data_IF_156533896335
#
_entry.id   IF_156533896335
#
_cell.length_a   1.000
_cell.length_b   1.000
_cell.length_c   1.000
_cell.angle_alpha   90.00
_cell.angle_beta   90.00
_cell.angle_gamma   90.00
#
_symmetry.space_group_name_H-M   'P 1'
#
loop_
_entity.id
_entity.type
_entity.pdbx_description
1 polymer ?
#
# COMPACT_ATOMS: atom_id res chain seq x y z
N UNK A 1 21.00 -11.69 82.92
CA UNK A 1 23.06 -10.64 82.10
C UNK A 1 22.55 -11.16 80.52
N UNK A 2 22.81 -10.04 80.10
CA UNK A 2 22.74 -10.24 78.41
C UNK A 2 24.17 -10.56 78.24
N UNK A 3 23.92 -11.85 76.83
CA UNK A 3 24.25 -10.99 75.71
C UNK A 3 26.22 -11.38 75.12
N UNK A 4 26.54 -11.60 74.09
CA UNK A 4 26.33 -11.76 72.81
C UNK A 4 27.17 -12.14 72.12
N UNK A 5 26.69 -12.91 70.90
CA UNK A 5 27.51 -14.07 70.23
C UNK A 5 27.81 -13.12 68.60
N UNK A 6 29.17 -12.76 68.25
CA UNK A 6 29.25 -12.00 67.54
C UNK A 6 29.06 -12.36 65.73
N UNK A 7 28.18 -11.27 65.09
CA UNK A 7 28.11 -11.70 63.75
C UNK A 7 29.10 -10.78 62.96
N UNK A 8 29.85 -11.35 62.26
CA UNK A 8 31.35 -10.69 61.28
C UNK A 8 29.91 -10.60 59.83
N UNK A 9 29.55 -9.68 59.27
CA UNK A 9 29.06 -9.09 58.40
C UNK A 9 30.57 -8.65 57.24
N UNK A 10 30.77 -10.18 56.36
CA UNK A 10 31.26 -9.84 55.45
C UNK A 10 30.82 -9.12 54.13
N UNK A 11 31.37 -8.29 53.76
CA UNK A 11 30.83 -7.07 53.13
C UNK A 11 31.24 -8.06 51.29
N UNK A 12 29.85 -8.09 51.17
CA UNK A 12 29.74 -8.46 49.46
C UNK A 12 29.53 -7.51 48.48
N UNK A 13 30.76 -7.04 47.43
CA UNK A 13 30.74 -5.87 46.77
C UNK A 13 29.72 -6.81 45.90
N UNK A 14 28.63 -6.34 46.09
CA UNK A 14 27.22 -5.88 44.52
C UNK A 14 28.13 -4.95 43.28
N UNK A 15 28.91 -6.12 42.37
CA UNK A 15 29.18 -5.49 41.38
C UNK A 15 27.80 -5.23 40.51
N UNK A 16 27.57 -4.31 40.42
CA UNK A 16 26.16 -3.87 39.84
C UNK A 16 26.55 -3.73 38.63
N UNK A 17 26.69 -4.65 37.96
CA UNK A 17 26.79 -4.62 35.83
C UNK A 17 25.44 -3.92 35.25
N UNK A 18 25.93 -2.64 34.84
CA UNK A 18 25.13 -1.77 34.46
C UNK A 18 25.15 -2.17 32.89
N UNK A 19 24.40 -3.50 32.65
CA UNK A 19 24.04 -3.31 30.95
C UNK A 19 23.47 -1.92 30.35
N UNK A 20 24.19 -1.53 29.97
CA UNK A 20 23.97 -0.47 29.10
C UNK A 20 23.40 -0.94 27.73
N UNK A 21 21.96 -1.58 27.79
CA UNK A 21 21.28 -1.29 26.93
C UNK A 21 21.04 -0.61 25.68
N UNK A 22 22.11 -0.32 24.90
CA UNK A 22 22.37 0.32 23.83
C UNK A 22 21.20 -0.16 22.74
N UNK A 23 19.98 0.88 23.01
CA UNK A 23 19.07 0.89 22.30
C UNK A 23 19.48 1.34 21.23
N UNK A 24 20.05 0.27 20.33
CA UNK A 24 19.50 0.54 18.53
C UNK A 24 18.74 0.69 18.44
N UNK A 25 18.31 2.10 18.23
CA UNK A 25 17.17 3.53 17.29
C UNK A 25 17.54 2.49 16.34
N UNK A 26 16.70 1.14 15.80
CA UNK A 26 16.09 0.38 14.62
C UNK A 26 15.63 1.97 14.12
N UNK A 27 16.04 2.95 13.94
CA UNK A 27 15.50 4.30 13.09
C UNK A 27 15.00 3.21 11.67
N UNK A 28 13.90 3.14 11.81
CA UNK A 28 12.90 2.29 10.58
C UNK A 28 13.06 3.63 9.70
N UNK A 29 13.69 3.02 8.41
CA UNK A 29 14.51 4.21 7.70
C UNK A 29 13.31 4.17 6.55
N UNK A 30 12.92 5.22 6.80
CA UNK A 30 11.62 5.71 6.00
C UNK A 30 11.82 5.30 4.78
N UNK A 31 11.12 4.80 3.67
CA UNK A 31 11.34 4.24 2.51
C UNK A 31 11.24 5.65 1.45
N UNK A 32 11.81 5.12 0.11
CA UNK A 32 11.72 6.42 -0.63
C UNK A 32 10.46 5.97 -1.68
N UNK A 33 9.50 7.00 -1.82
CA UNK A 33 8.42 6.67 -2.49
C UNK A 33 8.62 7.70 -3.59
N UNK A 34 8.59 6.27 -4.92
CA UNK A 34 8.18 6.90 -6.31
C UNK A 34 6.72 6.71 -6.70
N UNK A 35 6.11 7.97 -7.08
CA UNK A 35 4.65 8.26 -7.39
C UNK A 35 4.79 8.47 -9.18
N UNK A 36 4.18 7.11 -9.75
CA UNK A 36 4.17 7.64 -11.17
C UNK A 36 2.77 7.87 -11.74
N UNK A 37 2.33 8.97 -12.61
CA UNK A 37 1.27 9.12 -13.21
C UNK A 37 1.25 8.91 -14.56
N UNK A 38 0.12 8.62 -15.28
CA UNK A 38 0.31 8.93 -16.76
C UNK A 38 -0.98 9.90 -17.10
N UNK A 39 -0.50 10.44 -18.36
CA UNK A 39 -1.48 11.49 -19.10
C UNK A 39 -2.73 10.80 -20.15
N UNK A 40 -3.86 10.61 -19.96
CA UNK A 40 -4.96 10.61 -20.89
C UNK A 40 -4.71 8.80 -21.24
N UNK A 41 -4.01 8.29 -20.64
CA UNK A 41 -4.56 6.54 -20.76
C UNK A 41 -5.65 6.19 -20.18
N UNK A 42 -5.94 4.72 -21.10
CA UNK A 42 -6.91 4.10 -20.79
C UNK A 42 -6.62 3.15 -19.69
N UNK A 43 -7.70 2.85 -19.25
CA UNK A 43 -7.96 1.91 -18.51
C UNK A 43 -7.86 0.35 -19.13
N UNK A 44 -7.99 -0.05 -20.80
CA UNK A 44 -7.54 -1.04 -21.60
C UNK A 44 -6.29 -0.99 -22.40
N UNK A 45 -5.13 -0.14 -21.96
CA UNK A 45 -4.05 0.56 -22.89
C UNK A 45 -2.98 -0.32 -22.75
N UNK A 46 -2.89 -1.14 -21.00
CA UNK A 46 -1.81 -1.93 -20.83
C UNK A 46 -2.24 -3.42 -21.16
N UNK A 47 -1.26 -3.89 -21.44
CA UNK A 47 -1.54 -5.48 -21.74
C UNK A 47 -1.83 -6.35 -20.68
N UNK A 48 -1.43 -6.30 -19.13
CA UNK A 48 -1.96 -7.12 -18.01
C UNK A 48 -3.50 -6.35 -18.15
N UNK A 49 -4.33 -5.58 -18.46
CA UNK A 49 -5.89 -5.10 -18.59
C UNK A 49 -6.65 -5.47 -19.76
N UNK A 50 -5.29 -6.03 -20.71
CA UNK A 50 -6.44 -6.75 -21.90
C UNK A 50 -6.13 -6.03 -23.18
N UNK A 51 -5.03 -5.30 -22.86
CA UNK A 51 -4.75 -4.73 -24.43
C UNK A 51 -3.99 -6.03 -25.78
N UNK A 52 -4.58 -6.22 -26.57
CA UNK A 52 -3.97 -7.29 -27.78
C UNK A 52 -3.17 -6.67 -29.12
N UNK A 53 -2.65 -4.94 -28.95
CA UNK A 53 -2.66 -4.54 -30.47
C UNK A 53 -1.15 -4.41 -30.14
N UNK A 54 -0.38 -4.00 -28.82
CA UNK A 54 0.72 -4.08 -28.39
C UNK A 54 0.66 -4.56 -27.08
N UNK A 55 2.26 -4.62 -26.76
CA UNK A 55 2.61 -5.15 -25.49
C UNK A 55 3.19 -4.06 -24.43
N UNK A 56 3.26 -4.04 -23.23
CA UNK A 56 3.76 -3.15 -22.09
C UNK A 56 4.28 -3.93 -20.98
N UNK A 57 5.70 -4.65 -21.40
CA UNK A 57 6.18 -5.72 -20.77
C UNK A 57 6.77 -5.11 -19.48
N UNK A 58 7.16 -4.53 -18.98
CA UNK A 58 7.85 -3.62 -18.08
C UNK A 58 6.58 -2.89 -16.85
N UNK A 59 5.50 -2.61 -17.47
CA UNK A 59 3.96 -2.65 -16.61
C UNK A 59 3.50 -3.59 -15.96
N UNK A 60 3.32 -4.42 -17.01
CA UNK A 60 2.75 -5.90 -16.98
C UNK A 60 3.73 -7.00 -15.94
N UNK A 61 4.96 -6.70 -15.78
CA UNK A 61 5.89 -7.35 -14.85
C UNK A 61 5.92 -6.08 -13.55
N UNK A 62 5.72 -5.01 -13.35
CA UNK A 62 5.80 -4.17 -12.23
C UNK A 62 4.17 -4.92 -11.59
N UNK A 63 3.31 -5.02 -12.35
CA UNK A 63 1.72 -5.68 -12.07
C UNK A 63 2.02 -6.65 -11.25
N UNK A 64 2.85 -7.67 -11.71
CA UNK A 64 2.95 -9.48 -11.52
C UNK A 64 3.83 -9.22 -9.92
N UNK A 65 4.28 -8.06 -10.06
CA UNK A 65 5.44 -8.31 -8.48
C UNK A 65 4.72 -7.09 -7.58
N UNK A 66 3.42 -6.56 -7.87
CA UNK A 66 2.66 -6.03 -7.21
C UNK A 66 0.97 -6.25 -6.80
N UNK A 67 0.38 -5.46 -6.57
CA UNK A 67 -0.74 -5.62 -6.21
C UNK A 67 -1.37 -4.22 -7.80
N UNK A 68 -2.21 -4.98 -8.38
CA UNK A 68 -2.91 -4.36 -9.62
C UNK A 68 -4.10 -4.43 -9.28
N UNK A 69 -4.89 -3.33 -9.61
CA UNK A 69 -6.29 -2.60 -9.02
C UNK A 69 -7.08 -2.44 -10.20
N UNK A 70 -8.29 -3.41 -10.05
CA UNK A 70 -9.01 -3.45 -11.78
C UNK A 70 -10.57 -2.43 -10.99
N UNK A 71 -10.83 -1.46 -9.55
CA UNK A 71 -11.66 -0.87 -9.67
C UNK A 71 -10.29 0.43 -8.86
N UNK A 72 -10.30 1.41 -9.87
CA UNK A 72 -9.51 2.44 -9.03
C UNK A 72 -10.03 3.95 -10.11
N UNK A 73 -10.06 4.70 -9.29
CA UNK A 73 -11.11 6.03 -9.45
C UNK A 73 -9.84 7.28 -9.24
N UNK A 74 -10.11 8.00 -10.50
CA UNK A 74 -9.84 9.47 -10.33
C UNK A 74 -11.05 10.12 -9.62
N UNK A 75 -10.47 11.68 -8.94
CA UNK A 75 -11.71 12.29 -8.49
C UNK A 75 -12.25 13.23 -9.71
N UNK A 76 -11.83 13.30 -11.03
CA UNK A 76 -12.53 13.68 -12.02
C UNK A 76 -11.98 13.22 -12.86
N UNK A 77 -12.87 13.00 -14.63
CA UNK A 77 -12.22 12.85 -15.87
C UNK A 77 -11.48 13.84 -16.84
N UNK A 78 -10.69 14.76 -15.77
CA UNK A 78 -10.17 16.32 -16.60
C UNK A 78 -9.34 16.11 -15.74
N UNK A 79 -7.85 16.75 -16.35
CA UNK A 79 -6.59 16.93 -16.07
C UNK A 79 -6.60 17.69 -15.08
N UNK A 80 -6.77 18.99 -14.86
CA UNK A 80 -6.55 19.65 -13.81
C UNK A 80 -7.13 19.62 -12.52
N UNK A 81 -8.37 18.75 -12.71
CA UNK A 81 -9.15 18.72 -11.35
C UNK A 81 -8.64 17.32 -10.58
N UNK A 82 -8.22 16.37 -11.38
CA UNK A 82 -7.66 15.04 -11.07
C UNK A 82 -5.78 15.48 -10.55
N UNK A 83 -5.41 16.44 -10.71
CA UNK A 83 -4.04 16.65 -10.54
C UNK A 83 -4.65 17.60 -9.23
N UNK A 84 -5.50 18.30 -9.17
CA UNK A 84 -5.74 18.93 -8.04
C UNK A 84 -6.00 18.19 -7.12
N UNK A 85 -7.03 17.30 -6.63
CA UNK A 85 -7.32 16.50 -5.91
C UNK A 85 -6.21 15.35 -5.34
N UNK A 86 -5.08 15.12 -6.67
CA UNK A 86 -3.97 14.05 -6.14
C UNK A 86 -3.19 14.93 -5.52
N UNK A 87 -2.87 16.29 -5.64
CA UNK A 87 -1.75 16.80 -4.83
C UNK A 87 -2.39 17.67 -3.15
N UNK A 88 -3.86 17.91 -3.72
CA UNK A 88 -4.38 18.19 -2.08
C UNK A 88 -5.03 17.46 -1.09
N UNK A 89 -5.26 15.92 -1.81
CA UNK A 89 -6.26 14.96 -1.00
C UNK A 89 -7.96 15.64 -0.84
N UNK A 90 -7.82 16.11 -1.54
CA UNK A 90 -9.25 16.84 -1.92
C UNK A 90 -10.48 16.61 -2.91
N UNK A 91 -11.50 16.92 -2.49
CA UNK A 91 -12.52 16.83 -4.15
C UNK A 91 -12.06 17.83 -4.68
N UNK A 92 -11.96 18.02 -6.01
CA UNK A 92 -11.25 19.02 -6.83
C UNK A 92 -12.52 20.39 -6.71
N UNK A 93 -14.04 19.89 -6.22
CA UNK A 93 -14.52 21.31 -6.28
C UNK A 93 -14.04 22.21 -4.71
N UNK A 94 -13.51 21.77 -3.98
CA UNK A 94 -12.80 22.13 -2.56
C UNK A 94 -11.82 23.24 -3.13
N UNK A 95 -11.11 23.52 -4.02
CA UNK A 95 -9.98 24.32 -4.86
C UNK A 95 -10.22 25.06 -5.92
N UNK A 96 -9.98 25.99 -5.98
CA UNK A 96 -10.35 27.59 -7.48
C UNK A 96 -10.21 26.81 -8.70
N UNK A 97 -8.81 26.34 -8.67
CA UNK A 97 -7.94 25.52 -9.65
C UNK A 97 -8.73 24.17 -10.13
N UNK A 98 -9.42 23.48 -9.07
CA UNK A 98 -10.14 22.25 -9.13
C UNK A 98 -11.18 22.60 -10.19
N UNK A 99 -11.90 23.93 -9.99
CA UNK A 99 -12.94 23.94 -11.07
C UNK A 99 -12.75 24.79 -12.93
N UNK A 100 -11.33 24.65 -12.90
CA UNK A 100 -11.00 25.51 -14.09
C UNK A 100 -10.12 24.22 -15.14
N UNK A 101 -11.00 24.04 -16.31
CA UNK A 101 -10.37 24.00 -17.48
C UNK A 101 -10.54 24.29 -18.51
N UNK A 102 -10.05 24.25 -19.76
CA UNK A 102 -8.84 24.13 -19.89
C UNK A 102 -7.89 25.02 -19.17
N UNK A 103 -6.88 25.12 -18.88
CA UNK A 103 -5.60 26.07 -18.24
C UNK A 103 -4.71 26.57 -19.21
N UNK A 104 -4.86 28.19 -19.94
CA UNK A 104 -4.41 28.20 -20.97
C UNK A 104 -3.35 29.27 -21.45
N UNK A 105 -2.95 29.36 -20.10
CA UNK A 105 -1.80 30.43 -20.21
C UNK A 105 -2.36 31.91 -20.41
N UNK A 106 -3.66 32.10 -20.52
CA UNK A 106 -4.05 33.43 -20.78
C UNK A 106 -4.13 34.10 -19.77
N UNK A 107 -4.41 35.33 -19.66
CA UNK A 107 -4.41 36.71 -18.94
C UNK A 107 -5.45 36.28 -17.68
N UNK A 108 -6.48 35.81 -18.09
CA UNK A 108 -7.35 35.32 -16.79
C UNK A 108 -7.28 33.71 -15.91
N UNK A 109 -6.72 33.08 -16.66
CA UNK A 109 -6.16 31.55 -16.42
C UNK A 109 -4.49 31.70 -15.48
N UNK A 110 -4.42 32.81 -15.94
CA UNK A 110 -2.79 32.60 -15.21
C UNK A 110 -2.70 33.16 -13.56
N UNK A 111 -3.93 33.70 -13.10
CA UNK A 111 -3.87 34.09 -12.13
C UNK A 111 -4.48 32.98 -10.91
N UNK A 112 -4.24 31.52 -11.96
CA UNK A 112 -5.46 30.81 -11.39
C UNK A 112 -4.06 29.82 -11.33
N UNK A 113 -3.81 29.03 -10.28
CA UNK A 113 -3.33 27.81 -10.15
C UNK A 113 -3.31 27.76 -8.25
N UNK A 114 -2.50 26.50 -8.04
CA UNK A 114 -2.54 25.89 -6.58
C UNK A 114 -1.66 26.33 -5.86
N UNK A 115 -2.43 26.97 -4.48
CA UNK A 115 -1.59 28.10 -3.54
C UNK A 115 -1.23 26.96 -2.38
N UNK A 116 -0.55 27.75 -1.45
CA UNK A 116 -0.15 27.40 -0.16
C UNK A 116 -0.97 27.71 0.86
N UNK A 117 -2.34 27.79 0.59
CA UNK A 117 -3.70 27.66 1.40
C UNK A 117 -4.46 26.20 1.15
N UNK A 118 -3.56 25.76 0.26
CA UNK A 118 -4.31 24.04 0.18
C UNK A 118 -2.42 23.27 0.30
N UNK A 119 -2.30 22.65 1.24
CA UNK A 119 -0.98 22.01 1.29
C UNK A 119 -1.23 21.19 0.51
N UNK A 120 -0.20 21.20 -0.47
CA UNK A 120 -0.13 20.08 -1.20
C UNK A 120 0.65 18.62 -0.64
N UNK A 121 0.93 17.49 -1.06
CA UNK A 121 1.43 16.28 -0.54
C UNK A 121 2.39 16.52 -0.45
N UNK A 122 3.22 17.29 -1.60
CA UNK A 122 4.70 17.73 -1.38
C UNK A 122 4.90 18.50 -0.51
N UNK A 123 4.17 19.41 0.31
CA UNK A 123 4.49 20.33 1.72
C UNK A 123 4.56 18.75 2.48
N UNK A 124 3.20 18.63 2.54
CA UNK A 124 3.18 17.12 3.79
C UNK A 124 4.34 16.38 3.73
N UNK A 125 5.05 15.78 2.78
CA UNK A 125 6.66 15.17 2.64
C UNK A 125 7.35 15.42 3.04
N UNK A 126 7.22 17.34 2.78
CA UNK A 126 9.00 17.94 2.93
C UNK A 126 9.14 17.88 4.47
N UNK A 127 7.30 18.36 4.94
CA UNK A 127 7.13 18.40 6.74
C UNK A 127 7.10 17.22 7.41
N UNK A 128 7.53 15.68 6.37
CA UNK A 128 7.86 15.18 7.50
C UNK A 128 9.26 14.83 6.94
N UNK A 129 9.84 15.22 6.64
CA UNK A 129 12.02 15.01 6.66
C UNK A 129 11.76 14.23 5.02
N UNK A 130 11.42 14.54 4.01
CA UNK A 130 11.50 14.23 2.70
C UNK A 130 12.26 15.04 2.06
N UNK A 131 13.65 14.63 1.17
CA UNK A 131 13.62 15.36 -0.12
C UNK A 131 11.90 15.46 -0.78
N UNK A 132 11.68 16.20 -1.95
CA UNK A 132 10.87 16.07 -2.52
C UNK A 132 10.71 16.43 -4.22
N UNK A 133 10.77 15.61 -5.14
CA UNK A 133 10.76 16.05 -6.69
C UNK A 133 9.43 15.69 -7.58
N UNK A 134 9.48 16.38 -8.14
CA UNK A 134 8.29 16.63 -9.64
C UNK A 134 9.25 16.72 -10.88
N UNK A 135 8.99 15.43 -11.72
CA UNK A 135 9.04 15.29 -13.09
C UNK A 135 8.05 15.11 -13.81
N UNK A 136 8.09 16.38 -14.87
CA UNK A 136 6.86 15.85 -15.68
C UNK A 136 6.16 17.01 -15.91
N UNK A 137 4.63 16.82 -16.16
CA UNK A 137 3.28 17.77 -15.99
C UNK A 137 3.24 18.27 -15.01
N UNK A 138 3.11 19.47 -14.79
CA UNK A 138 2.75 19.48 -13.61
C UNK A 138 0.75 20.38 -13.55
N UNK A 139 0.73 21.30 -14.39
CA UNK A 139 -0.80 21.46 -15.21
C UNK A 139 -1.77 21.80 -13.51
N UNK A 140 -1.19 22.45 -12.92
CA UNK A 140 -1.66 23.29 -11.61
C UNK A 140 -1.43 24.76 -11.69
N UNK A 141 -0.99 25.59 -12.60
CA UNK A 141 -1.03 26.89 -12.73
C UNK A 141 0.40 27.29 -12.91
N UNK A 142 0.81 28.65 -13.25
CA UNK A 142 1.90 29.17 -14.07
C UNK A 142 2.95 29.71 -13.22
N UNK A 143 4.38 30.39 -13.33
CA UNK A 143 4.66 31.18 -13.10
C UNK A 143 4.50 32.18 -13.01
N UNK A 144 4.79 33.11 -11.75
CA UNK A 144 5.69 33.17 -10.99
C UNK A 144 4.86 32.33 -9.78
N UNK A 145 3.42 32.49 -9.24
CA UNK A 145 3.52 32.54 -8.47
C UNK A 145 2.78 30.56 -7.87
N UNK A 146 2.32 30.03 -8.83
CA UNK A 146 1.85 28.54 -8.62
C UNK A 146 2.83 27.33 -9.69
N UNK A 147 4.04 27.55 -9.27
CA UNK A 147 5.23 26.53 -9.80
C UNK A 147 4.89 25.96 -8.63
N UNK A 148 5.40 24.72 -8.97
CA UNK A 148 5.54 23.25 -8.24
C UNK A 148 6.70 23.25 -6.57
N UNK A 149 7.72 24.53 -7.36
CA UNK A 149 8.88 24.91 -6.23
C UNK A 149 8.24 25.46 -5.33
N UNK A 150 7.15 26.73 -5.76
CA UNK A 150 6.22 27.56 -4.60
C UNK A 150 5.37 26.81 -4.33
N UNK A 151 4.97 25.13 -4.11
CA UNK A 151 4.44 24.41 -3.52
C UNK A 151 4.83 23.38 -3.14
N UNK A 152 5.83 23.42 -2.65
CA UNK A 152 6.02 22.24 -1.90
C UNK A 152 7.66 21.01 -2.54
N UNK A 153 6.91 21.53 -3.71
CA UNK A 153 8.65 20.17 -3.80
C UNK A 153 10.35 21.23 -4.33
N UNK A 154 11.07 20.37 -3.90
CA UNK A 154 12.67 21.12 -3.47
C UNK A 154 13.26 21.25 -4.85
N UNK A 155 12.71 19.94 -6.36
CA UNK A 155 13.23 20.16 -7.29
C UNK A 155 11.82 19.89 -8.21
N UNK A 156 11.66 20.41 -9.33
CA UNK A 156 11.52 20.44 -10.51
C UNK A 156 11.85 20.25 -11.89
N UNK A 157 11.48 19.25 -12.77
CA UNK A 157 11.54 19.24 -13.97
C UNK A 157 10.84 19.19 -15.00
N UNK A 158 9.93 19.89 -15.70
CA UNK A 158 8.98 18.77 -16.55
C UNK A 158 8.09 20.35 -17.26
N UNK A 159 7.24 20.28 -17.55
CA UNK A 159 6.20 21.13 -18.39
C UNK A 159 4.94 21.68 -17.23
N UNK A 160 4.58 23.04 -17.26
CA UNK A 160 3.41 23.73 -16.61
C UNK A 160 2.25 23.16 -17.16
N UNK A 161 1.90 23.51 -18.59
CA UNK A 161 0.91 23.49 -19.73
C UNK A 161 0.15 22.44 -19.25
N UNK A 162 -1.27 22.09 -19.80
CA UNK A 162 -1.81 20.75 -20.07
C UNK A 162 -0.97 19.75 -20.83
N UNK A 163 -0.58 20.46 -21.94
CA UNK A 163 0.20 18.94 -22.96
C UNK A 163 1.42 20.60 -23.26
N UNK A 164 2.67 19.67 -24.04
CA UNK A 164 3.31 20.57 -24.57
C UNK A 164 3.53 19.11 -26.23
N UNK A 165 4.13 19.64 -27.15
CA UNK A 165 5.43 18.93 -28.19
C UNK A 165 6.08 18.26 -27.62
N UNK A 166 6.50 16.88 -28.02
CA UNK A 166 7.71 15.56 -27.14
C UNK A 166 8.87 16.09 -28.35
N UNK A 167 8.69 16.74 -28.61
CA UNK A 167 10.00 16.87 -29.74
C UNK A 167 10.82 18.92 -29.36
N UNK A 168 9.65 19.43 -30.08
CA UNK A 168 10.30 21.01 -29.58
C UNK A 168 10.01 21.46 -28.06
N UNK A 169 9.14 20.74 -27.06
CA UNK A 169 8.54 21.33 -26.07
C UNK A 169 7.67 22.57 -26.04
N UNK A 170 7.00 23.16 -27.41
CA UNK A 170 6.49 23.72 -27.22
C UNK A 170 4.77 23.51 -26.79
N UNK A 171 4.08 24.33 -25.96
CA UNK A 171 3.09 24.17 -25.68
C UNK A 171 1.87 25.68 -25.88
N UNK A 172 0.48 25.40 -25.88
CA UNK A 172 -0.56 26.64 -25.65
C UNK A 172 -1.33 26.16 -27.10
N UNK A 173 -2.06 27.34 -27.36
CA UNK A 173 -3.50 27.35 -28.59
C UNK A 173 -2.88 27.36 -29.94
N UNK A 174 -3.17 26.68 -30.74
CA UNK A 174 -2.60 26.87 -32.30
C UNK A 174 -2.65 28.55 -32.74
N UNK A 175 -1.15 28.53 -33.46
CA UNK A 175 -0.90 30.45 -33.47
C UNK A 175 -0.53 30.51 -32.56
N UNK A 176 -0.43 30.45 -31.15
CA UNK A 176 0.20 31.34 -30.00
C UNK A 176 0.97 30.15 -29.04
N UNK A 177 1.98 28.97 -29.91
CA UNK A 177 2.49 28.06 -29.21
C UNK A 177 3.76 29.02 -28.63
N UNK A 178 4.57 28.36 -27.68
CA UNK A 178 5.55 28.71 -26.72
C UNK A 178 6.40 27.88 -25.87
N UNK A 179 7.49 28.00 -25.58
CA UNK A 179 8.57 27.03 -24.98
C UNK A 179 7.78 27.26 -23.21
N UNK A 180 7.89 25.49 -23.04
CA UNK A 180 7.07 25.51 -22.01
C UNK A 180 7.77 24.16 -21.21
N UNK A 181 9.05 24.35 -21.25
CA UNK A 181 10.09 22.72 -20.48
C UNK A 181 10.82 23.91 -19.27
N UNK A 182 11.00 23.62 -18.47
CA UNK A 182 11.61 24.27 -17.25
C UNK A 182 12.58 23.06 -16.34
N UNK A 183 13.12 23.72 -15.83
CA UNK A 183 14.08 23.31 -14.64
C UNK A 183 13.87 23.82 -13.25
N UNK A 184 13.26 23.92 -12.40
CA UNK A 184 12.73 24.36 -11.47
C UNK A 184 11.86 25.87 -11.99
N UNK A 185 11.93 26.94 -11.39
CA UNK A 185 11.38 27.91 -12.32
C UNK A 185 12.18 28.59 -13.51
N UNK A 186 13.25 27.91 -13.86
CA UNK A 186 14.27 28.27 -15.11
C UNK A 186 13.89 27.76 -16.45
N UNK A 187 13.63 28.30 -17.76
CA UNK A 187 13.43 27.60 -18.80
C UNK A 187 15.04 26.96 -19.29
N UNK A 188 14.51 25.70 -19.98
CA UNK A 188 15.83 24.83 -20.25
C UNK A 188 15.59 24.15 -21.94
N UNK A 189 17.05 24.34 -22.91
CA UNK A 189 16.09 23.94 -24.19
C UNK A 189 17.30 21.96 -24.34
N UNK A 190 16.53 21.69 -23.53
CA UNK A 190 17.72 20.23 -23.95
C UNK A 190 16.94 19.71 -25.26
N UNK A 191 17.62 19.18 -25.82
CA UNK A 191 17.26 18.18 -27.18
C UNK A 191 16.71 17.05 -26.76
N UNK A 192 15.52 16.21 -27.55
CA UNK A 192 15.13 15.38 -27.19
C UNK A 192 13.98 14.80 -27.13
N UNK A 193 13.67 13.52 -26.91
CA UNK A 193 11.64 13.18 -26.86
C UNK A 193 11.36 13.36 -25.50
N UNK A 194 10.33 13.98 -25.10
CA UNK A 194 9.88 14.61 -23.47
C UNK A 194 9.74 13.33 -23.05
N UNK A 195 9.07 12.59 -23.02
CA UNK A 195 9.29 11.00 -22.41
C UNK A 195 10.38 10.32 -21.90
N UNK A 196 11.51 10.39 -22.99
CA UNK A 196 12.78 10.11 -22.47
C UNK A 196 13.70 10.77 -21.43
N UNK A 197 13.43 12.57 -22.01
CA UNK A 197 14.05 13.22 -20.59
C UNK A 197 13.55 13.17 -19.63
N UNK A 198 12.05 13.18 -18.85
CA UNK A 198 11.67 12.75 -17.70
C UNK A 198 12.32 11.28 -17.15
N UNK A 199 11.99 10.13 -18.22
CA UNK A 199 13.01 8.86 -17.68
C UNK A 199 14.43 9.22 -17.12
N UNK A 200 15.22 10.08 -18.11
CA UNK A 200 16.67 10.00 -17.36
C UNK A 200 16.45 11.49 -16.31
N UNK A 201 15.81 12.03 -16.15
CA UNK A 201 16.11 13.32 -15.05
C UNK A 201 15.33 11.91 -14.01
N UNK A 202 14.24 11.40 -13.84
CA UNK A 202 14.23 10.57 -13.05
C UNK A 202 14.88 9.62 -12.65
N UNK A 203 15.72 8.89 -13.53
CA UNK A 203 16.89 8.23 -13.09
C UNK A 203 18.20 8.79 -12.27
N UNK A 204 18.61 9.85 -12.95
CA UNK A 204 19.80 10.46 -12.41
C UNK A 204 19.25 11.16 -11.00
N UNK A 205 17.50 11.77 -10.60
CA UNK A 205 17.49 12.18 -9.23
C UNK A 205 17.51 10.46 -8.55
N UNK A 206 17.21 9.30 -9.05
CA UNK A 206 17.04 8.33 -8.33
C UNK A 206 18.84 7.98 -7.73
N UNK A 207 19.68 8.60 -8.70
CA UNK A 207 21.29 7.68 -8.71
C UNK A 207 21.99 8.63 -7.86
N UNK A 208 21.24 10.11 -7.66
CA UNK A 208 22.51 11.01 -6.72
C UNK A 208 22.37 10.32 -5.35
N UNK A 209 23.37 11.46 -4.77
CA UNK A 209 23.23 10.95 -3.12
C UNK A 209 22.16 11.92 -2.89
N UNK A 210 20.96 10.67 -1.75
CA UNK A 210 20.62 11.45 -0.81
C UNK A 210 21.04 11.04 0.61
N UNK A 211 20.74 12.60 1.45
CA UNK A 211 20.82 12.50 2.66
C UNK A 211 19.72 11.90 3.53
N UNK A 212 18.47 12.31 3.19
CA UNK A 212 17.13 12.03 3.20
C UNK A 212 16.46 10.67 2.32
N UNK A 213 15.53 10.60 3.24
CA UNK A 213 14.68 9.73 1.72
C UNK A 213 13.69 10.56 0.68
N UNK A 214 13.13 10.10 0.18
CA UNK A 214 12.75 11.20 -1.20
C UNK A 214 11.54 10.49 -1.48
N UNK A 215 10.79 11.63 -1.89
CA UNK A 215 9.26 11.29 -2.69
C UNK A 215 9.35 11.75 -3.98
N UNK A 216 9.75 11.20 -5.05
CA UNK A 216 9.48 11.34 -6.33
C UNK A 216 8.37 11.29 -6.82
N UNK A 217 7.60 12.56 -7.82
CA UNK A 217 6.27 12.26 -8.25
C UNK A 217 6.87 12.45 -9.92
N UNK A 218 7.06 11.29 -10.15
CA UNK A 218 7.27 11.16 -11.74
C UNK A 218 5.41 11.51 -12.81
N UNK A 219 5.48 12.63 -13.10
CA UNK A 219 4.07 12.57 -13.91
C UNK A 219 4.17 13.02 -15.26
N UNK A 220 4.51 11.86 -16.14
CA UNK A 220 4.53 11.44 -17.70
C UNK A 220 3.09 12.64 -18.50
N UNK A 221 3.96 13.25 -19.03
CA UNK A 221 2.82 13.86 -20.19
C UNK A 221 2.47 12.78 -21.34
N UNK A 222 3.19 12.05 -21.61
CA UNK A 222 2.63 10.42 -21.94
C UNK A 222 1.46 9.79 -21.97
N UNK A 223 0.67 9.27 -22.30
CA UNK A 223 0.42 9.50 -23.69
C UNK A 223 -0.78 10.30 -24.02
N UNK A 224 -1.09 11.48 -23.42
CA UNK A 224 -1.68 12.88 -23.98
C UNK A 224 -1.09 13.36 -25.43
N UNK A 225 -2.38 14.13 -25.94
CA UNK A 225 -2.00 14.71 -26.85
C UNK A 225 -0.93 15.64 -27.11
N UNK A 226 -0.09 16.54 -27.50
CA UNK A 226 0.12 15.95 -29.60
C UNK A 226 0.54 14.36 -29.89
N UNK A 227 -0.24 13.67 -30.21
CA UNK A 227 0.72 11.95 -30.41
C UNK A 227 1.75 12.16 -31.94
N UNK A 228 2.72 12.06 -31.32
CA UNK A 228 3.93 12.08 -31.55
C UNK A 228 4.76 10.93 -30.72
N UNK A 229 5.57 10.12 -32.04
CA UNK A 229 6.20 8.74 -31.49
C UNK A 229 7.92 10.16 -31.59
N UNK A 230 8.75 8.60 -31.09
CA UNK A 230 10.07 9.61 -31.16
C UNK A 230 10.96 9.73 -32.02
N UNK A 231 10.59 9.42 -33.21
CA UNK A 231 10.87 9.36 -34.12
C UNK A 231 10.12 10.44 -35.37
N UNK A 232 9.06 11.29 -34.36
CA UNK A 232 8.62 11.91 -35.82
C UNK A 232 8.77 13.53 -35.26
N UNK A 233 8.60 14.46 -36.41
CA UNK A 233 9.12 16.41 -36.15
C UNK A 233 7.71 16.75 -35.52
N UNK A 234 8.68 17.79 -35.07
CA UNK A 234 7.64 18.31 -34.28
C UNK A 234 6.32 19.28 -35.03
N UNK A 235 5.66 19.28 -34.16
CA UNK A 235 3.83 20.27 -34.96
C UNK A 235 4.25 21.33 -35.11
N UNK A 236 3.77 21.37 -36.50
CA UNK A 236 3.80 23.51 -36.59
C UNK A 236 2.74 24.40 -35.78
N UNK A 237 3.28 25.37 -35.27
CA UNK A 237 2.52 26.14 -34.41
C UNK A 237 1.29 26.11 -34.14
N UNK A 238 0.60 26.11 -36.00
CA UNK A 238 -0.93 26.37 -35.67
C UNK A 238 -1.46 24.77 -36.16
N UNK A 239 -0.67 23.88 -35.58
CA UNK A 239 -1.30 22.47 -35.17
C UNK A 239 -3.09 22.10 -34.28
N UNK A 240 -3.83 22.01 -34.80
CA UNK A 240 -5.38 21.34 -33.99
C UNK A 240 -4.95 20.32 -33.58
N UNK A 241 -6.04 20.21 -31.97
CA UNK A 241 -5.81 19.51 -31.13
C UNK A 241 -6.73 18.23 -31.77
N UNK A 242 -7.65 18.17 -32.76
CA UNK A 242 -8.18 17.36 -33.22
C UNK A 242 -7.43 16.85 -34.35
N UNK A 243 -5.97 17.23 -34.93
CA UNK A 243 -5.64 16.62 -35.43
C UNK A 243 -4.57 15.82 -35.11
N UNK A 244 -4.10 14.75 -36.18
CA UNK A 244 -2.79 13.96 -36.06
C UNK A 244 -3.09 12.64 -35.24
N UNK A 245 -2.32 11.68 -35.33
CA UNK A 245 -2.33 10.48 -34.40
C UNK A 245 -2.85 9.09 -35.36
N UNK A 246 -2.18 8.20 -34.91
CA UNK A 246 -3.08 6.46 -35.32
C UNK A 246 -2.71 5.80 -33.94
N UNK A 247 -3.37 4.50 -34.19
CA UNK A 247 -3.29 3.78 -33.12
C UNK A 247 -1.41 3.14 -33.04
N UNK A 248 -1.26 3.51 -34.06
CA UNK A 248 0.35 2.96 -34.45
C UNK A 248 1.57 3.91 -33.87
N UNK A 249 1.28 5.35 -33.68
CA UNK A 249 1.92 6.33 -32.97
C UNK A 249 1.64 6.10 -31.56
N UNK A 250 0.32 6.06 -30.86
CA UNK A 250 -0.59 5.73 -29.79
C UNK A 250 0.55 4.69 -28.91
N UNK A 251 0.75 3.23 -30.31
CA UNK A 251 1.05 2.22 -29.98
C UNK A 251 2.72 2.34 -29.28
N UNK A 252 3.54 3.40 -29.92
CA UNK A 252 4.72 3.30 -30.01
C UNK A 252 4.92 4.56 -28.97
N UNK A 253 3.93 5.61 -28.54
CA UNK A 253 4.03 6.02 -27.00
C UNK A 253 4.37 5.09 -25.96
N UNK A 254 3.10 4.21 -25.98
CA UNK A 254 2.90 3.72 -24.79
C UNK A 254 4.14 2.31 -24.48
N UNK A 255 4.57 2.02 -25.65
CA UNK A 255 6.24 1.56 -25.84
C UNK A 255 7.49 1.97 -25.37
N UNK A 256 7.58 3.64 -25.14
CA UNK A 256 8.71 4.64 -24.73
C UNK A 256 8.10 4.49 -23.76
N UNK A 257 6.77 4.77 -23.20
CA UNK A 257 6.41 5.17 -21.85
C UNK A 257 6.79 3.99 -20.93
N UNK A 258 6.51 2.69 -21.28
CA UNK A 258 6.81 1.12 -20.73
C UNK A 258 8.29 1.22 -20.25
N UNK A 259 9.13 1.59 -21.65
CA UNK A 259 10.37 1.34 -21.97
C UNK A 259 11.33 2.37 -20.67
N UNK A 260 10.79 3.39 -20.17
CA UNK A 260 11.38 4.87 -19.57
C UNK A 260 10.79 4.35 -18.15
N UNK A 261 9.40 3.67 -18.26
CA UNK A 261 9.51 3.29 -16.35
C UNK A 261 10.01 2.12 -16.25
N UNK A 262 10.70 1.03 -17.30
CA UNK A 262 11.39 -0.02 -17.17
C UNK A 262 12.67 0.32 -16.88
N UNK A 263 13.10 1.46 -17.20
CA UNK A 263 14.77 1.40 -17.37
C UNK A 263 14.41 2.08 -15.37
N UNK A 264 13.82 3.12 -15.39
CA UNK A 264 13.14 3.87 -13.41
C UNK A 264 13.73 2.66 -12.72
N UNK A 265 12.84 1.24 -13.13
CA UNK A 265 12.42 0.61 -12.32
C UNK A 265 13.91 -0.01 -11.95
N UNK A 266 14.37 -0.67 -13.26
CA UNK A 266 16.07 -1.40 -13.10
C UNK A 266 16.50 -0.50 -11.90
N UNK A 267 16.86 1.01 -11.97
CA UNK A 267 17.80 1.60 -11.23
C UNK A 267 16.92 1.50 -10.01
N UNK A 268 15.89 2.02 -9.84
CA UNK A 268 15.47 1.86 -8.36
C UNK A 268 16.11 0.83 -7.26
N UNK A 269 16.61 -0.41 -8.01
CA UNK A 269 16.83 -1.56 -6.85
C UNK A 269 18.27 -1.71 -6.57
N UNK A 270 19.03 -0.03 -6.89
CA UNK A 270 20.48 0.45 -6.04
C UNK A 270 19.73 1.21 -4.73
N UNK A 271 18.54 1.38 -4.69
CA UNK A 271 17.98 2.21 -4.11
C UNK A 271 17.18 1.36 -2.89
N UNK A 272 17.81 1.22 -1.47
CA UNK A 272 16.82 -0.30 -0.49
C UNK A 272 15.54 -0.05 -0.58
N UNK A 273 15.05 -1.07 -1.79
CA UNK A 273 13.88 -1.54 -1.49
C UNK A 273 14.05 -2.84 -0.56
N UNK A 274 13.31 -1.92 0.58
CA UNK A 274 12.90 -3.33 1.53
C UNK A 274 12.35 -4.41 1.26
N UNK A 275 13.77 -5.43 0.47
CA UNK A 275 13.45 -6.19 -0.73
C UNK A 275 12.30 -7.59 -0.27
N UNK A 276 11.51 -7.13 -1.09
CA UNK A 276 10.24 -8.27 -1.24
C UNK A 276 11.09 -8.69 -2.88
N UNK A 277 12.22 -9.50 -3.21
CA UNK A 277 12.92 -10.06 -4.04
C UNK A 277 13.74 -11.34 -3.77
N UNK A 278 13.65 -12.10 -2.47
CA UNK A 278 13.61 -13.43 -2.34
C UNK A 278 12.44 -13.93 -2.45
N UNK A 279 12.46 -14.91 -3.35
CA UNK A 279 12.02 -15.70 -3.53
C UNK A 279 12.76 -16.79 -2.55
N UNK A 280 12.04 -16.83 -1.37
CA UNK A 280 12.62 -17.69 -0.07
C UNK A 280 12.31 -19.58 -0.79
N UNK A 281 12.79 -20.37 -1.89
CA UNK A 281 13.08 -21.50 -2.68
C UNK A 281 13.48 -22.38 -1.05
N UNK A 282 12.85 -21.96 0.07
CA UNK A 282 13.36 -23.49 0.92
C UNK A 282 11.57 -23.86 1.13
N UNK A 283 10.41 -23.61 0.21
CA UNK A 283 9.29 -23.75 0.45
C UNK A 283 9.29 -25.23 -0.04
N UNK A 284 9.05 -26.37 0.85
CA UNK A 284 8.52 -27.82 1.02
C UNK A 284 7.81 -27.96 0.11
N UNK A 285 7.95 -28.88 -1.36
CA UNK A 285 7.49 -29.00 -2.14
C UNK A 285 6.02 -29.65 -1.41
N UNK A 286 4.67 -28.92 -1.88
CA UNK A 286 3.86 -29.42 -1.01
C UNK A 286 2.43 -28.19 -1.32
N UNK A 287 1.15 -28.12 -0.99
CA UNK A 287 0.29 -27.09 -1.66
C UNK A 287 0.44 -26.04 -0.51
N UNK A 288 1.20 -24.50 -0.48
CA UNK A 288 1.01 -23.68 0.03
C UNK A 288 -0.22 -22.89 -0.08
N UNK A 289 -1.42 -23.60 0.19
CA UNK A 289 -2.59 -22.50 0.01
C UNK A 289 -2.30 -21.71 1.05
N UNK A 290 -2.59 -20.09 1.06
CA UNK A 290 -2.74 -19.14 2.18
C UNK A 290 -3.86 -19.08 2.62
N UNK A 291 -4.11 -19.42 3.86
CA UNK A 291 -5.32 -19.28 4.51
C UNK A 291 -6.04 -18.07 4.89
N UNK A 292 -4.79 -17.92 6.43
CA UNK A 292 -5.57 -16.20 6.71
C UNK A 292 -4.03 -15.85 6.13
N UNK A 293 -3.85 -14.47 6.25
CA UNK A 293 -2.69 -13.18 6.46
C UNK A 293 -3.18 -12.35 7.34
N UNK A 294 -2.43 -12.16 8.58
CA UNK A 294 -2.59 -11.24 9.77
C UNK A 294 -1.25 -10.37 10.37
N UNK A 295 -1.28 -9.10 9.95
CA UNK A 295 -0.47 -8.26 10.80
C UNK A 295 -0.73 -8.02 12.30
N UNK A 296 0.33 -8.16 13.71
CA UNK A 296 0.05 -7.95 14.90
C UNK A 296 0.63 -6.49 15.16
N UNK A 297 0.60 -5.85 16.09
CA UNK A 297 0.91 -4.92 16.73
C UNK A 297 1.99 -4.47 16.80
N UNK A 298 3.17 -5.28 16.56
CA UNK A 298 4.57 -5.39 16.24
C UNK A 298 4.95 -4.94 14.58
N UNK A 299 3.93 -4.96 13.62
CA UNK A 299 3.96 -4.96 12.26
C UNK A 299 4.71 -5.95 11.56
N UNK A 300 4.79 -7.40 12.25
CA UNK A 300 5.25 -8.32 11.60
C UNK A 300 3.49 -9.29 10.66
N UNK A 301 4.12 -9.65 9.53
CA UNK A 301 2.93 -10.46 9.16
C UNK A 301 3.17 -11.93 9.77
N UNK A 302 1.97 -12.71 9.59
CA UNK A 302 1.66 -13.98 9.91
C UNK A 302 1.04 -14.43 9.48
N UNK A 303 1.73 -15.93 8.55
CA UNK A 303 0.52 -16.20 7.13
C UNK A 303 0.18 -17.94 7.53
N UNK A 304 -0.72 -18.47 7.67
CA UNK A 304 -1.17 -19.45 7.81
C UNK A 304 -1.65 -19.96 6.60
N UNK A 305 -0.67 -21.28 6.86
CA UNK A 305 -0.53 -22.19 5.53
C UNK A 305 -1.26 -23.79 5.64
N UNK A 306 -1.78 -24.53 4.68
CA UNK A 306 -2.10 -26.10 4.53
C UNK A 306 -0.72 -26.53 5.34
N UNK A 307 0.58 -26.41 5.01
CA UNK A 307 1.96 -26.29 5.44
C UNK A 307 2.08 -25.62 6.51
N UNK A 308 3.42 -25.22 6.70
CA UNK A 308 3.52 -24.61 7.86
C UNK A 308 3.44 -22.92 8.29
N UNK A 309 3.44 -22.33 9.43
CA UNK A 309 3.19 -21.31 9.77
C UNK A 309 4.06 -20.35 9.39
N UNK A 310 4.16 -19.41 9.19
CA UNK A 310 5.56 -18.72 8.91
C UNK A 310 4.90 -16.97 9.45
N UNK A 311 6.42 -15.89 9.91
CA UNK A 311 6.49 -15.01 10.16
C UNK A 311 6.99 -14.09 9.29
N UNK A 312 6.40 -13.31 9.10
CA UNK A 312 7.69 -11.78 8.19
C UNK A 312 7.82 -10.68 8.85
N UNK A 313 9.26 -10.55 9.48
CA UNK A 313 9.22 -9.30 9.93
C UNK A 313 10.22 -7.90 9.52
N UNK A 314 9.57 -7.89 8.05
CA UNK A 314 10.27 -6.78 6.97
C UNK A 314 11.50 -7.28 6.57
N UNK A 315 11.99 -8.73 6.77
CA UNK A 315 13.16 -8.97 6.45
C UNK A 315 13.14 -10.69 5.80
N UNK A 316 12.85 -11.21 6.54
CA UNK A 316 13.41 -12.34 6.72
C UNK A 316 11.87 -13.68 7.18
N UNK A 317 11.26 -14.65 6.37
CA UNK A 317 10.40 -15.91 6.48
C UNK A 317 10.69 -16.24 7.98
N UNK A 318 10.28 -16.60 8.92
CA UNK A 318 10.84 -18.35 10.21
C UNK A 318 9.52 -18.66 10.10
N UNK A 319 9.67 -19.96 9.68
CA UNK A 319 8.77 -21.16 10.61
C UNK A 319 8.63 -20.84 11.96
N UNK A 320 7.00 -20.56 12.18
CA UNK A 320 6.64 -20.93 13.60
C UNK A 320 6.67 -21.66 14.15
N UNK A 321 7.59 -22.34 15.44
CA UNK A 321 7.63 -23.33 15.94
C UNK A 321 7.33 -22.90 17.64
N UNK A 322 7.24 -24.00 18.65
CA UNK A 322 7.35 -24.10 20.39
C UNK A 322 8.21 -23.91 20.23
N UNK A 323 9.09 -24.36 21.60
CA UNK A 323 9.86 -24.71 22.43
C UNK A 323 10.62 -25.54 21.72
N UNK A 324 9.79 -26.90 21.89
CA UNK A 324 9.87 -28.31 21.63
C UNK A 324 10.22 -28.34 20.40
N UNK A 325 10.34 -27.57 19.47
CA UNK A 325 10.20 -27.54 18.03
C UNK A 325 8.94 -28.23 16.84
N UNK A 326 7.82 -28.11 17.66
CA UNK A 326 6.44 -28.37 17.03
C UNK A 326 6.42 -27.14 16.12
N UNK A 327 6.24 -27.84 14.72
CA UNK A 327 5.49 -26.52 13.79
C UNK A 327 3.99 -26.92 14.02
N UNK A 328 3.47 -25.42 13.62
CA UNK A 328 1.90 -25.09 13.34
C UNK A 328 1.40 -25.57 12.09
N UNK A 329 0.59 -26.38 11.52
CA UNK A 329 0.36 -26.52 10.29
C UNK A 329 -1.71 -26.94 9.91
N UNK A 330 -1.84 -26.33 8.64
CA UNK A 330 -3.21 -25.89 8.43
C UNK A 330 -3.64 -24.90 9.50
N UNK A 331 -3.52 -24.01 9.70
CA UNK A 331 -4.11 -23.04 10.14
C UNK A 331 -4.74 -21.97 9.16
N UNK A 332 -6.39 -22.07 9.92
CA UNK A 332 -7.14 -21.39 8.78
C UNK A 332 -7.45 -19.92 9.67
N UNK A 333 -7.26 -19.12 10.84
CA UNK A 333 -7.66 -18.39 10.94
C UNK A 333 -6.35 -18.09 12.37
N UNK A 334 -6.13 -16.66 12.02
CA UNK A 334 -5.11 -15.47 13.66
C UNK A 334 -5.85 -14.39 13.52
N UNK A 335 -5.67 -14.12 15.20
CA UNK A 335 -6.00 -13.16 15.50
C UNK A 335 -5.24 -12.59 16.92
N UNK A 336 -4.79 -11.53 16.99
CA UNK A 336 -4.40 -11.30 18.23
C UNK A 336 -5.24 -11.05 19.38
N UNK A 337 -5.64 -10.56 20.22
CA UNK A 337 -6.38 -10.38 21.25
C UNK A 337 -5.97 -8.83 21.77
N UNK A 338 -6.87 -8.40 22.69
CA UNK A 338 -6.77 -7.35 23.45
C UNK A 338 -5.66 -6.85 24.08
N UNK A 339 -5.00 -8.21 24.67
CA UNK A 339 -3.38 -8.63 25.50
C UNK A 339 -2.55 -8.71 24.42
N UNK A 340 -2.70 -9.14 23.21
CA UNK A 340 -1.30 -8.67 22.71
C UNK A 340 -1.02 -10.29 22.57
N UNK A 341 -1.76 -11.51 23.06
CA UNK A 341 -1.53 -13.12 22.51
C UNK A 341 -2.39 -13.11 20.94
N UNK A 342 -1.41 -13.82 20.37
CA UNK A 342 -1.66 -14.18 19.20
C UNK A 342 -2.02 -15.66 18.86
N UNK A 343 -3.52 -16.09 18.82
CA UNK A 343 -4.44 -17.09 18.35
C UNK A 343 -4.23 -17.90 17.40
N UNK A 344 -4.12 -19.03 16.68
CA UNK A 344 -3.90 -19.79 15.97
C UNK A 344 -5.38 -20.88 15.86
N UNK A 345 -6.00 -20.68 14.89
CA UNK A 345 -6.82 -21.89 15.12
C UNK A 345 -6.62 -22.55 13.46
N UNK A 346 -6.51 -24.04 14.06
CA UNK A 346 -6.51 -24.64 12.68
C UNK A 346 -6.77 -26.20 13.02
N UNK A 347 -5.74 -27.18 13.33
CA UNK A 347 -5.59 -28.58 14.27
C UNK A 347 -5.28 -27.74 15.55
N UNK A 348 -6.64 -27.38 16.18
CA UNK A 348 -6.47 -27.20 17.64
C UNK A 348 -7.03 -25.21 17.70
N UNK A 349 -6.57 -25.06 18.59
CA UNK A 349 -6.88 -23.58 19.53
C UNK A 349 -5.32 -23.55 19.95
N UNK A 350 -4.78 -22.59 19.39
CA UNK A 350 -3.55 -22.54 20.51
C UNK A 350 -3.15 -20.94 20.43
N UNK A 351 -2.49 -20.24 21.79
CA UNK A 351 -2.24 -19.20 21.99
C UNK A 351 -0.76 -18.93 22.00
N UNK A 352 -0.48 -18.02 21.55
CA UNK A 352 1.11 -17.63 21.98
C UNK A 352 1.31 -15.98 22.54
N UNK A 353 1.60 -16.40 23.76
CA UNK A 353 1.55 -14.90 24.75
C UNK A 353 3.11 -14.11 24.84
N UNK A 354 3.63 -14.52 23.30
CA UNK A 354 5.25 -13.85 23.37
C UNK A 354 5.94 -14.44 23.51
N UNK A 355 5.90 -15.63 24.33
CA UNK A 355 7.25 -16.59 25.02
C UNK A 355 6.96 -18.13 24.51
N UNK A 356 5.41 -18.73 25.02
CA UNK A 356 5.10 -20.23 24.52
C UNK A 356 4.07 -20.51 24.07
N UNK A 357 3.76 -21.27 22.82
CA UNK A 357 2.51 -21.29 22.41
C UNK A 357 1.96 -22.70 23.43
N UNK A 358 0.61 -22.56 24.06
CA UNK A 358 -0.68 -23.38 24.78
C UNK A 358 -1.58 -24.11 24.06
N UNK A 359 -1.73 -25.13 23.96
CA UNK A 359 -2.94 -25.69 23.32
C UNK A 359 -4.29 -25.32 24.07
N UNK A 360 -5.46 -24.80 23.75
CA UNK A 360 -6.73 -25.06 24.67
C UNK A 360 -7.85 -25.74 24.04
N UNK A 361 -7.52 -26.18 22.72
CA UNK A 361 -8.12 -27.41 22.17
C UNK A 361 -7.72 -28.05 21.23
N UNK A 362 -8.06 -29.72 21.09
CA UNK A 362 -7.78 -30.65 20.25
C UNK A 362 -8.61 -30.77 19.30
N UNK A 363 -9.73 -30.00 19.15
CA UNK A 363 -10.52 -30.00 17.95
C UNK A 363 -10.08 -29.19 17.36
N UNK A 364 -10.45 -29.25 15.93
CA UNK A 364 -10.40 -28.59 14.66
C UNK A 364 -11.51 -27.28 14.96
N UNK A 365 -10.34 -25.86 14.80
CA UNK A 365 -11.33 -24.46 15.05
C UNK A 365 -10.37 -23.45 13.74
N UNK A 366 -11.70 -23.02 13.27
CA UNK A 366 -11.52 -22.84 12.07
C UNK A 366 -11.45 -21.03 12.03
N UNK A 367 -12.67 -20.28 12.57
CA UNK A 367 -12.57 -18.77 11.90
C UNK A 367 -12.84 -18.58 14.02
N UNK A 368 -11.87 -17.47 14.00
CA UNK A 368 -11.62 -16.93 15.15
C UNK A 368 -11.83 -15.39 15.30
N UNK A 369 -13.08 -14.92 16.56
CA UNK A 369 -13.32 -14.08 17.04
C UNK A 369 -13.03 -13.69 19.01
N UNK A 370 -12.27 -12.63 19.12
CA UNK A 370 -12.46 -12.26 20.56
C UNK A 370 -13.23 -11.09 20.56
N UNK A 371 -14.25 -11.74 21.83
CA UNK A 371 -15.47 -10.47 22.30
C UNK A 371 -14.82 -9.39 22.93
N UNK A 372 -16.22 -8.09 23.28
CA UNK A 372 -15.52 -7.31 23.92
C UNK A 372 -15.28 -7.52 25.22
N UNK A 373 -16.26 -8.95 25.93
CA UNK A 373 -15.17 -9.42 27.32
C UNK A 373 -14.42 -9.82 27.50
N UNK A 374 -13.87 -10.27 26.63
CA UNK A 374 -12.51 -11.24 25.93
C UNK A 374 -12.58 -12.51 25.84
N UNK A 375 -13.60 -12.84 25.60
CA UNK A 375 -13.64 -14.45 25.39
C UNK A 375 -13.55 -14.45 24.03
N UNK A 376 -12.75 -16.16 23.71
CA UNK A 376 -12.33 -16.54 22.15
C UNK A 376 -13.70 -17.23 21.99
N UNK A 377 -13.90 -16.86 20.65
CA UNK A 377 -15.12 -17.69 20.01
C UNK A 377 -14.44 -18.54 18.59
N UNK A 378 -15.21 -19.40 18.55
CA UNK A 378 -14.48 -20.24 17.04
C UNK A 378 -15.69 -21.05 16.67
N UNK A 379 -15.23 -21.52 15.56
CA UNK A 379 -15.97 -22.60 14.68
C UNK A 379 -15.52 -23.62 15.02
N UNK A 380 -15.91 -24.72 14.86
CA UNK A 380 -15.20 -25.95 14.29
C UNK A 380 -15.83 -27.27 14.33
N UNK A 381 -15.10 -27.97 14.05
CA UNK A 381 -16.13 -29.54 13.89
C UNK A 381 -15.90 -30.26 14.73
N UNK A 382 -17.22 -31.10 15.68
CA UNK A 382 -17.26 -31.73 16.24
C UNK A 382 -18.10 -33.22 15.89
N UNK A 383 -17.21 -34.39 15.90
CA UNK A 383 -17.96 -35.86 14.97
C UNK A 383 -18.43 -35.45 14.14
N UNK A 384 -18.02 -34.69 13.01
CA UNK A 384 -18.35 -34.62 11.69
C UNK A 384 -19.53 -33.19 11.59
N UNK A 385 -19.98 -32.59 12.42
CA UNK A 385 -20.68 -31.72 12.33
C UNK A 385 -20.37 -30.22 12.97
N UNK A 386 -20.30 -29.60 12.64
CA UNK A 386 -20.21 -28.13 13.01
C UNK A 386 -20.56 -27.52 14.73
N UNK A 387 -19.82 -26.80 15.18
CA UNK A 387 -20.00 -26.69 16.81
C UNK A 387 -19.41 -25.02 16.18
N UNK A 388 -20.06 -23.98 17.17
CA UNK A 388 -19.68 -22.64 17.77
C UNK A 388 -19.03 -22.71 19.01
N UNK A 389 -18.24 -22.46 19.46
CA UNK A 389 -17.68 -22.97 20.72
C UNK A 389 -17.12 -21.28 21.41
N UNK A 390 -17.10 -21.21 22.56
CA UNK A 390 -16.90 -20.08 23.55
C UNK A 390 -15.71 -20.14 24.53
N UNK A 391 -14.59 -19.70 24.25
CA UNK A 391 -13.64 -20.02 25.72
C UNK A 391 -13.62 -19.19 26.68
N UNK A 392 -14.29 -19.33 27.90
CA UNK A 392 -14.29 -18.17 28.26
C UNK A 392 -12.60 -17.66 28.75
N UNK A 393 -12.97 -16.39 28.79
CA UNK A 393 -12.08 -15.65 29.35
C UNK A 393 -10.93 -15.88 30.46
N UNK A 394 -11.73 -15.47 31.41
CA UNK A 394 -11.29 -16.05 32.76
C UNK A 394 -10.66 -17.41 33.11
N UNK A 395 -11.35 -18.16 32.55
CA UNK A 395 -10.48 -19.99 31.94
C UNK A 395 -9.13 -19.65 31.62
N UNK A 396 -8.70 -18.80 30.60
CA UNK A 396 -8.01 -18.59 29.44
C UNK A 396 -6.81 -18.98 30.44
N UNK A 397 -6.39 -18.61 31.28
CA UNK A 397 -5.29 -19.16 32.28
C UNK A 397 -4.61 -20.70 32.76
N UNK A 398 -6.02 -21.14 32.19
CA UNK A 398 -5.59 -22.82 32.63
C UNK A 398 -5.75 -23.23 31.21
N UNK A 399 -4.99 -24.39 30.99
CA UNK A 399 -4.70 -25.36 30.11
C UNK A 399 -6.06 -26.21 29.42
N UNK A 400 -7.22 -27.01 30.57
CA UNK A 400 -8.60 -26.99 30.04
C UNK A 400 -9.27 -25.68 30.29
N UNK A 401 -9.76 -25.17 29.40
CA UNK A 401 -10.31 -23.97 29.31
C UNK A 401 -11.97 -24.26 29.92
N UNK A 402 -12.88 -23.57 29.87
CA UNK A 402 -14.25 -23.75 30.50
C UNK A 402 -14.86 -23.39 29.13
N UNK A 403 -15.39 -24.14 28.14
CA UNK A 403 -15.78 -24.29 27.22
C UNK A 403 -17.36 -24.30 27.06
N UNK A 404 -18.29 -23.13 26.09
CA UNK A 404 -19.68 -23.87 26.06
C UNK A 404 -19.39 -23.91 24.50
N UNK A 405 -20.31 -24.92 23.91
CA UNK A 405 -20.39 -25.50 22.74
C UNK A 405 -21.69 -25.66 22.94
N UNK A 406 -21.93 -24.86 21.22
CA UNK A 406 -23.26 -24.52 20.57
C UNK A 406 -23.23 -25.46 19.42
N UNK A 407 -24.18 -26.77 19.56
CA UNK A 407 -23.59 -27.63 18.06
C UNK A 407 -24.96 -27.55 17.48
N UNK A 408 -24.94 -27.62 15.65
CA UNK A 408 -25.64 -26.85 14.84
C UNK A 408 -25.14 -27.53 13.63
N UNK A 409 -26.04 -27.88 12.62
CA UNK A 409 -25.93 -28.84 11.23
C UNK A 409 -25.31 -27.67 10.66
N UNK A 410 -24.47 -26.67 10.48
CA UNK A 410 -24.18 -25.91 9.83
C UNK A 410 -23.04 -25.95 9.55
N UNK A 411 -22.43 -25.54 8.59
CA UNK A 411 -21.28 -25.43 7.70
C UNK A 411 -20.52 -23.58 8.23
N UNK A 412 -20.16 -23.29 9.34
CA UNK A 412 -20.02 -22.06 9.48
C UNK A 412 -18.46 -21.63 9.01
N UNK A 413 -18.83 -19.92 8.07
CA UNK A 413 -17.83 -19.27 7.72
C UNK A 413 -17.59 -17.90 8.50
N UNK A 414 -16.44 -17.78 8.48
CA UNK A 414 -16.76 -16.72 9.56
C UNK A 414 -17.04 -15.96 10.71
N UNK A 415 -16.90 -15.39 11.43
CA UNK A 415 -17.26 -14.89 13.09
C UNK A 415 -17.19 -13.78 13.50
N UNK A 416 -18.34 -12.54 13.76
CA UNK A 416 -18.04 -11.11 14.30
C UNK A 416 -19.09 -11.64 15.64
N UNK A 417 -18.61 -10.40 16.62
CA UNK A 417 -19.00 -9.85 17.30
C UNK A 417 -19.67 -8.38 17.10
N UNK A 418 -21.23 -8.15 16.15
CA UNK A 418 -22.09 -7.34 16.41
C UNK A 418 -21.75 -6.03 17.70
N UNK A 419 -22.10 -4.57 17.33
CA UNK A 419 -22.15 -3.78 18.26
C UNK A 419 -23.02 -4.26 19.25
N UNK A 420 -23.95 -4.80 18.90
CA UNK A 420 -25.29 -4.89 20.37
C UNK A 420 -25.10 -6.23 21.05
N UNK A 421 -23.87 -7.05 20.98
CA UNK A 421 -22.80 -8.01 21.74
C UNK A 421 -23.88 -9.47 20.73
N UNK A 422 -24.29 -9.21 19.76
CA UNK A 422 -24.35 -10.88 19.00
C UNK A 422 -23.67 -11.39 18.39
N UNK A 423 -23.32 -12.67 18.30
CA UNK A 423 -22.58 -13.44 17.49
C UNK A 423 -22.79 -13.44 16.00
N UNK A 424 -22.41 -12.82 15.19
CA UNK A 424 -22.97 -13.16 13.48
C UNK A 424 -21.54 -14.18 13.28
N UNK A 425 -22.22 -15.28 12.43
CA UNK A 425 -21.76 -16.03 11.59
C UNK A 425 -22.55 -16.30 10.19
N UNK A 426 -21.40 -16.93 9.21
CA UNK A 426 -22.14 -17.24 8.22
C UNK A 426 -22.10 -19.01 7.75
N UNK A 427 -23.14 -18.84 6.87
CA UNK A 427 -22.86 -20.97 6.10
C UNK A 427 -23.35 -20.44 5.05
N UNK A 428 -23.19 -21.59 4.34
CA UNK A 428 -23.60 -22.10 2.85
C UNK A 428 -24.59 -21.71 2.79
N UNK A 429 -25.66 -21.86 3.40
CA UNK A 429 -27.00 -21.25 3.57
C UNK A 429 -27.94 -20.24 3.49
N UNK A 430 -27.07 -19.58 4.58
CA UNK A 430 -27.02 -17.93 5.05
C UNK A 430 -25.99 -17.15 6.32
N UNK A 431 -26.93 -16.37 6.58
CA UNK A 431 -26.08 -15.91 7.74
C UNK A 431 -27.10 -15.86 9.11
N UNK A 432 -26.63 -16.13 10.24
CA UNK A 432 -26.86 -16.41 11.52
C UNK A 432 -26.67 -15.48 12.50
N UNK A 433 -27.41 -15.55 13.76
CA UNK A 433 -27.00 -14.61 15.11
C UNK A 433 -27.31 -15.37 15.80
N UNK A 434 -26.23 -15.36 17.36
CA UNK A 434 -26.39 -15.35 18.06
C UNK A 434 -26.91 -14.66 19.26
N UNK A 435 -28.09 -14.37 20.17
CA UNK A 435 -27.72 -13.66 21.06
C UNK A 435 -27.98 -14.22 22.79
N UNK A 436 -26.95 -15.12 22.51
CA UNK A 436 -26.45 -15.52 23.80
C UNK A 436 -27.77 -16.40 24.77
N UNK A 437 -28.82 -17.05 23.70
CA UNK A 437 -29.82 -17.95 24.00
C UNK A 437 -29.92 -18.85 22.80
N UNK A 438 -30.94 -17.89 21.76
CA UNK A 438 -31.13 -18.55 20.45
C UNK A 438 -30.54 -18.53 19.19
N UNK A 439 -30.15 -19.27 18.34
CA UNK A 439 -29.31 -19.17 16.90
C UNK A 439 -30.63 -18.84 16.19
N UNK A 440 -30.73 -17.54 15.16
CA UNK A 440 -31.66 -16.87 14.74
C UNK A 440 -31.51 -16.86 12.86
N UNK A 441 -31.70 -17.61 12.47
CA UNK A 441 -31.40 -17.81 10.46
C UNK A 441 -32.29 -16.36 10.12
N UNK A 442 -31.40 -15.73 8.57
CA UNK A 442 -32.35 -14.56 8.16
C UNK A 442 -32.17 -15.11 6.94
N UNK A 443 -33.22 -16.08 6.35
CA UNK A 443 -33.43 -16.44 5.02
C UNK A 443 -34.47 -15.91 4.90
N UNK A 444 -35.64 -15.84 5.18
CA UNK A 444 -36.79 -15.12 5.00
C UNK A 444 -36.81 -13.91 5.15
N UNK A 445 -37.99 -13.24 4.62
CA UNK A 445 -38.21 -11.47 4.49
C UNK A 445 -38.87 -11.39 5.97
N UNK A 446 -39.20 -12.41 6.94
CA UNK A 446 -40.11 -12.22 8.26
C UNK A 446 -38.40 -12.19 9.38
N UNK A 447 -37.83 -13.14 8.89
CA UNK A 447 -36.40 -12.73 10.09
C UNK A 447 -35.43 -11.88 9.69
N UNK A 448 -36.03 -11.35 8.87
CA UNK A 448 -34.36 -9.82 8.13
C UNK A 448 -34.84 -8.69 8.90
N UNK A 449 -36.30 -8.67 9.92
CA UNK A 449 -36.24 -7.31 10.47
C UNK A 449 -35.84 -7.37 11.91
#
# INVERSE_FOLDING_TARGET
>A
MFGSTHYRLKKSIITLSLALFVYSNIQSQRPNIIYIMTDDMGYGDLSCYGRKDYTTPNLDKLASQGIKFVNAYSAAPVCNPTRAAFMTGRYPAKTPIGLIEPLTQSKRDSTFGLTAEFPSIATLMSASGYETALIGKWHLGFLPQHSPVKNGFDYFFGIHSAAADYISHKSGLPGNRAHDLYENDTPVYPEGYLTNLFSQKAVAYIKQKHNKPFFLTITYNAVHWPWQGPNDKPYADSVDFRTGGSSAIYAAMMKRLDDGIGVIMKDRNTVIEDSPGKSYSNIVSGSNGINPIFEDKTGKLWFGTNSNTFIYNGKTFTVVSSKEGRTFTNVWSIIEDKRGNIWLGGDGLWRYDGSIFTNFSENNIRYLCEDKKGNIWGSGSVNGRWALYRFDEKSLSNKKPTVIEITESLNLFGIFEANDGNIWFGSFDGVYRYDGKTITDFKDKESQK
#
